data_IF_765135208224
#
_entry.id   IF_765135208224
#
_cell.length_a   1.000
_cell.length_b   1.000
_cell.length_c   1.000
_cell.angle_alpha   90.00
_cell.angle_beta   90.00
_cell.angle_gamma   90.00
#
_symmetry.space_group_name_H-M   'P 1'
#
loop_
_entity.id
_entity.type
_entity.pdbx_description
1 polymer ?
#
# COMPACT_ATOMS: atom_id res chain seq x y z
N UNK A 1 -21.27 5.04 5.75
CA UNK A 1 -19.35 4.48 5.35
C UNK A 1 -18.57 5.54 5.83
N UNK A 2 -18.00 5.67 6.68
CA UNK A 2 -16.73 6.76 6.96
C UNK A 2 -16.43 6.56 5.38
N UNK A 3 -15.93 7.77 5.33
CA UNK A 3 -14.26 8.27 3.93
C UNK A 3 -13.07 9.16 4.27
N UNK A 4 -12.53 8.98 3.58
CA UNK A 4 -11.87 10.09 3.10
C UNK A 4 -11.57 10.66 2.00
N UNK A 5 -11.60 12.18 2.35
CA UNK A 5 -11.33 13.11 0.78
C UNK A 5 -9.58 12.68 0.08
N UNK A 6 -9.62 12.64 -0.73
CA UNK A 6 -8.18 13.22 -1.39
C UNK A 6 -8.15 14.32 -1.78
N UNK A 7 -7.06 15.03 -2.21
CA UNK A 7 -7.02 16.46 -2.49
C UNK A 7 -7.27 16.78 -3.74
N UNK A 8 -7.90 15.53 -5.05
CA UNK A 8 -8.51 15.67 -5.88
C UNK A 8 -10.06 15.41 -5.63
N UNK A 9 -10.15 15.37 -4.47
CA UNK A 9 -11.63 15.41 -4.37
C UNK A 9 -12.68 13.68 -3.88
N UNK A 10 -11.77 12.62 -4.51
CA UNK A 10 -12.55 11.73 -4.76
C UNK A 10 -12.65 10.99 -3.41
N UNK A 11 -14.00 10.22 -3.02
CA UNK A 11 -13.81 10.38 -1.54
C UNK A 11 -13.60 8.29 -1.74
N UNK A 12 -12.82 8.01 -0.78
CA UNK A 12 -12.14 6.75 -0.32
C UNK A 12 -13.07 6.11 0.98
N UNK A 13 -13.90 4.70 0.87
CA UNK A 13 -14.37 4.34 1.71
C UNK A 13 -13.20 3.24 2.71
N UNK A 14 -13.69 4.14 4.47
CA UNK A 14 -13.17 3.63 5.45
C UNK A 14 -13.63 1.96 5.91
N UNK A 15 -12.85 1.20 6.18
CA UNK A 15 -13.29 -0.27 6.99
C UNK A 15 -13.55 -0.15 8.38
N UNK A 16 -14.09 -0.61 8.81
CA UNK A 16 -13.72 -0.80 10.30
C UNK A 16 -13.04 -1.81 11.04
N UNK A 17 -11.29 -1.89 11.23
CA UNK A 17 -11.24 -3.42 11.63
C UNK A 17 -10.66 -3.09 12.85
N UNK A 18 -10.81 -4.09 13.48
CA UNK A 18 -11.12 -4.03 15.23
C UNK A 18 -11.34 -2.52 15.73
N UNK A 19 -11.95 -2.24 15.57
CA UNK A 19 -13.01 -1.00 16.43
C UNK A 19 -12.21 -0.01 15.52
N UNK A 20 -11.16 0.27 14.97
CA UNK A 20 -10.12 1.72 14.12
C UNK A 20 -10.49 1.17 12.73
N UNK A 21 -10.92 2.73 12.36
CA UNK A 21 -10.88 2.95 10.97
C UNK A 21 -9.62 2.77 10.01
N UNK A 22 -9.60 2.25 9.34
CA UNK A 22 -8.26 1.33 7.95
C UNK A 22 -9.23 1.97 6.86
N UNK A 23 -8.31 2.47 5.89
CA UNK A 23 -8.14 2.95 4.24
C UNK A 23 -6.96 1.41 3.96
N UNK A 24 -8.44 0.25 3.38
CA UNK A 24 -7.85 -0.68 2.31
C UNK A 24 -6.71 -0.02 1.57
N UNK A 25 -5.74 -1.34 1.22
CA UNK A 25 -4.70 -0.80 0.09
C UNK A 25 -5.06 -0.75 -1.18
N UNK A 26 -5.84 -1.52 -1.48
CA UNK A 26 -6.20 -0.64 -2.62
C UNK A 26 -6.57 0.87 -2.98
N UNK A 27 -7.84 1.09 -1.70
CA UNK A 27 -7.66 2.84 -2.05
C UNK A 27 -6.18 3.80 -1.90
N UNK A 28 -5.49 3.16 -0.94
CA UNK A 28 -4.33 3.83 -1.02
C UNK A 28 -3.75 3.94 -2.38
N UNK A 29 -3.49 3.02 -3.04
CA UNK A 29 -2.97 2.87 -4.66
C UNK A 29 -4.02 3.64 -5.32
N UNK A 30 -5.02 3.75 -5.08
CA UNK A 30 -6.03 4.65 -5.64
C UNK A 30 -5.83 6.28 -5.70
N UNK A 31 -5.31 6.61 -4.35
CA UNK A 31 -5.15 7.65 -3.91
C UNK A 31 -4.00 8.25 -5.03
N UNK A 32 -2.78 6.97 -4.41
CA UNK A 32 -1.46 7.31 -4.84
C UNK A 32 -1.61 7.19 -6.57
N UNK A 33 -2.56 6.94 -7.55
CA UNK A 33 -2.12 7.26 -8.47
C UNK A 33 -3.01 8.18 -8.93
N UNK A 34 -3.39 8.80 -8.04
CA UNK A 34 -4.55 10.01 -8.50
C UNK A 34 -3.00 11.39 -8.70
N UNK A 35 -2.48 11.16 -7.42
CA UNK A 35 -1.24 12.61 -6.99
C UNK A 35 0.16 11.76 -8.07
N UNK A 36 0.14 11.10 -8.45
CA UNK A 36 1.33 10.59 -8.74
C UNK A 36 1.43 9.88 -10.51
N UNK A 37 1.47 10.39 -11.56
CA UNK A 37 1.07 10.17 -12.56
C UNK A 37 1.90 9.12 -13.44
N UNK A 38 3.32 9.31 -12.68
CA UNK A 38 4.34 8.55 -13.45
C UNK A 38 5.16 7.91 -12.22
N UNK A 39 5.17 6.88 -12.17
CA UNK A 39 5.58 5.58 -11.30
C UNK A 39 6.03 4.34 -11.61
N UNK A 40 7.00 3.68 -10.84
CA UNK A 40 7.18 1.96 -10.93
C UNK A 40 7.05 2.00 -9.38
N UNK A 41 5.78 0.24 -9.61
CA UNK A 41 6.00 -0.45 -8.62
C UNK A 41 6.46 -1.43 -9.12
N UNK A 42 7.64 -2.08 -8.05
CA UNK A 42 8.04 -3.78 -8.00
C UNK A 42 7.90 -4.24 -7.09
N UNK A 43 7.73 -5.23 -7.17
CA UNK A 43 7.55 -6.57 -6.14
C UNK A 43 8.58 -7.80 -5.94
N UNK A 44 9.43 -7.97 -5.06
CA UNK A 44 10.16 -9.27 -5.43
C UNK A 44 9.96 -10.12 -4.52
N UNK A 45 10.05 -11.38 -4.47
CA UNK A 45 9.70 -12.05 -3.24
C UNK A 45 11.47 -13.18 -2.68
N UNK A 46 11.87 -12.61 -2.00
CA UNK A 46 13.12 -13.03 -1.51
C UNK A 46 13.10 -14.46 -0.55
N UNK A 47 11.65 -14.41 -0.31
CA UNK A 47 11.09 -16.29 0.16
C UNK A 47 9.84 -15.92 -0.29
N UNK A 48 9.77 -17.58 -1.54
CA UNK A 48 7.82 -17.94 -2.03
C UNK A 48 8.03 -19.26 -1.98
N UNK A 49 7.61 -19.93 -1.07
CA UNK A 49 7.66 -21.64 -1.09
C UNK A 49 5.69 -21.73 -0.55
N UNK A 50 5.76 -22.90 -0.25
CA UNK A 50 4.67 -23.70 0.30
C UNK A 50 3.82 -23.38 1.99
N UNK A 51 4.94 -23.20 2.26
CA UNK A 51 4.98 -22.57 3.64
C UNK A 51 4.97 -21.16 4.47
N UNK A 52 5.52 -20.22 3.78
CA UNK A 52 5.73 -19.00 3.54
C UNK A 52 6.18 -17.96 2.68
N UNK A 53 6.25 -16.60 2.80
CA UNK A 53 6.33 -15.81 1.50
C UNK A 53 6.96 -14.56 2.10
N UNK A 54 8.06 -14.05 1.96
CA UNK A 54 8.43 -12.88 2.14
C UNK A 54 8.31 -12.13 0.98
N UNK A 55 7.65 -11.50 0.91
CA UNK A 55 7.19 -9.95 -0.22
C UNK A 55 8.01 -8.53 0.06
N UNK A 56 8.63 -7.82 -0.57
CA UNK A 56 9.45 -6.56 -0.98
C UNK A 56 9.13 -5.52 -2.05
N UNK A 57 8.20 -4.96 -1.53
CA UNK A 57 7.54 -4.06 -2.54
C UNK A 57 8.53 -2.51 -2.30
N UNK A 58 8.86 -1.96 -3.75
CA UNK A 58 9.49 -0.88 -3.98
C UNK A 58 8.57 -0.12 -4.72
N UNK A 59 8.80 0.96 -4.70
CA UNK A 59 7.92 2.02 -5.05
C UNK A 59 8.66 3.47 -5.60
N UNK A 60 8.69 3.98 -6.92
CA UNK A 60 9.32 5.10 -7.52
C UNK A 60 8.15 5.60 -8.18
N UNK A 61 8.40 6.91 -7.51
CA UNK A 61 7.82 8.52 -7.47
C UNK A 61 8.86 8.89 -8.91
N UNK A 62 8.90 8.93 -10.14
CA UNK A 62 9.66 9.41 -11.25
C UNK A 62 9.00 10.81 -11.92
N UNK A 63 10.29 11.48 -12.18
CA UNK A 63 9.39 12.78 -13.57
C UNK A 63 9.64 12.29 -14.36
N UNK A 64 9.35 13.34 -15.76
CA UNK A 64 8.83 13.02 -17.41
C UNK A 64 10.63 12.71 -17.84
N UNK A 65 11.60 13.26 -17.16
CA UNK A 65 13.05 12.09 -17.16
C UNK A 65 13.53 11.31 -16.69
N UNK A 66 12.20 10.67 -15.86
CA UNK A 66 12.91 8.95 -15.85
C UNK A 66 13.71 9.45 -14.03
N UNK A 67 13.68 10.45 -13.59
CA UNK A 67 14.56 10.65 -12.55
C UNK A 67 13.66 10.35 -11.27
N UNK A 68 14.17 9.87 -10.33
CA UNK A 68 13.26 9.21 -9.23
C UNK A 68 13.47 10.46 -8.14
N UNK A 69 12.07 11.02 -7.99
CA UNK A 69 11.55 12.58 -7.17
C UNK A 69 11.40 11.39 -5.30
N UNK A 70 10.98 10.51 -5.42
CA UNK A 70 10.07 9.85 -4.18
C UNK A 70 10.84 8.14 -4.05
N UNK A 71 11.10 7.55 -3.41
CA UNK A 71 11.15 6.34 -3.36
C UNK A 71 10.50 5.87 -1.67
N UNK A 72 10.08 4.74 -1.73
CA UNK A 72 9.62 3.94 -0.70
C UNK A 72 9.87 2.07 -0.78
N UNK A 73 9.71 1.54 0.46
CA UNK A 73 10.08 0.19 0.53
C UNK A 73 9.51 -0.26 1.65
N UNK A 74 8.31 -1.68 1.07
CA UNK A 74 7.52 -2.02 2.25
C UNK A 74 8.05 -3.38 2.04
N UNK A 75 8.46 -3.99 3.48
CA UNK A 75 8.27 -6.02 3.57
C UNK A 75 7.44 -6.20 4.08
N UNK A 76 6.34 -7.20 3.74
CA UNK A 76 5.58 -8.46 4.74
C UNK A 76 6.24 -9.47 4.70
N UNK A 77 6.23 -10.59 5.91
CA UNK A 77 6.48 -12.05 5.88
C UNK A 77 4.96 -12.02 6.18
N UNK A 78 4.37 -13.06 5.68
CA UNK A 78 3.29 -13.96 6.11
C UNK A 78 3.98 -15.50 5.76
N UNK A 79 2.53 -16.34 6.23
CA UNK A 79 3.16 -17.96 6.73
C UNK A 79 1.78 -18.70 6.38
N UNK A 80 1.34 -19.91 5.78
CA UNK A 80 0.24 -20.99 5.64
C UNK A 80 -0.17 -20.86 6.70
N UNK A 81 0.47 -20.87 8.34
CA UNK A 81 -0.55 -21.08 9.51
C UNK A 81 -1.44 -19.97 9.29
N UNK A 82 -0.56 -19.15 9.14
CA UNK A 82 -1.66 -17.75 9.48
C UNK A 82 -2.82 -17.60 8.86
N UNK A 83 -2.61 -17.77 7.38
CA UNK A 83 -3.32 -17.20 5.83
C UNK A 83 -3.56 -18.34 5.31
N UNK A 84 -4.25 -19.02 4.22
CA UNK A 84 -3.99 -19.61 3.59
C UNK A 84 -3.38 -19.41 2.36
N UNK A 85 -3.96 -18.23 1.44
CA UNK A 85 -3.54 -16.90 0.57
C UNK A 85 -1.88 -16.26 1.12
N UNK A 86 -0.90 -16.74 1.77
CA UNK A 86 -0.04 -16.10 2.75
C UNK A 86 0.68 -15.37 1.31
N UNK A 87 1.10 -15.70 0.33
CA UNK A 87 1.40 -15.10 -0.93
C UNK A 87 0.69 -13.99 -1.24
N UNK A 88 -0.44 -13.84 -1.64
CA UNK A 88 -0.97 -12.63 -2.15
C UNK A 88 -0.94 -11.87 -0.89
N UNK A 89 -1.41 -12.21 0.16
CA UNK A 89 -1.64 -11.09 1.45
C UNK A 89 0.02 -10.72 1.87
N UNK A 90 1.14 -11.77 1.46
CA UNK A 90 2.39 -10.92 1.81
C UNK A 90 2.95 -9.60 0.58
N UNK A 91 2.32 -9.93 -0.33
CA UNK A 91 2.48 -9.22 -1.80
C UNK A 91 1.54 -7.72 -1.02
N UNK A 92 0.34 -7.83 -0.62
CA UNK A 92 -0.90 -7.19 -0.42
C UNK A 92 -0.51 -6.24 0.40
N UNK A 93 0.52 -6.86 1.76
CA UNK A 93 0.79 -6.13 2.89
C UNK A 93 2.22 -5.35 2.50
N UNK A 94 3.56 -5.64 1.77
CA UNK A 94 4.29 -5.17 1.21
C UNK A 94 3.88 -3.64 0.18
N UNK A 95 2.94 -3.89 -0.45
CA UNK A 95 2.42 -2.95 -0.96
C UNK A 95 2.00 -1.86 -0.28
N UNK A 96 1.13 -1.80 0.72
CA UNK A 96 0.19 -1.74 1.73
C UNK A 96 1.62 -0.58 2.56
N UNK A 97 2.62 -1.22 3.12
CA UNK A 97 3.24 -0.81 4.12
C UNK A 97 4.83 0.34 3.41
N UNK A 98 4.69 0.33 1.77
CA UNK A 98 5.24 1.40 0.95
C UNK A 98 4.63 2.42 0.68
N UNK A 99 3.57 2.15 0.12
CA UNK A 99 2.50 3.25 0.25
C UNK A 99 2.14 4.14 1.33
N UNK A 100 2.07 3.73 2.70
CA UNK A 100 2.07 4.22 3.87
C UNK A 100 3.34 4.95 4.09
N UNK A 101 4.14 4.72 3.89
CA UNK A 101 5.85 5.19 3.73
C UNK A 101 5.53 6.63 2.94
N UNK A 102 5.10 6.89 1.75
CA UNK A 102 4.61 7.82 0.87
C UNK A 102 3.45 8.89 1.22
N UNK A 103 2.88 7.88 2.60
CA UNK A 103 1.82 8.97 2.54
C UNK A 103 0.43 8.46 2.49
N UNK A 104 0.73 7.74 1.82
CA UNK A 104 -1.02 6.92 1.74
C UNK A 104 -1.29 5.88 2.17
N UNK A 105 -1.99 6.36 3.69
CA UNK A 105 -2.80 5.35 4.39
C UNK A 105 -3.25 6.18 5.64
N UNK A 106 -4.04 5.36 6.64
CA UNK A 106 -4.81 6.29 7.40
C UNK A 106 -4.40 7.09 7.98
N UNK A 107 -3.23 7.21 9.00
CA UNK A 107 -2.99 7.94 9.86
C UNK A 107 -2.46 9.33 9.15
N UNK A 108 -2.77 9.10 7.75
CA UNK A 108 -2.41 10.45 6.75
C UNK A 108 -4.17 11.10 6.87
N UNK A 109 -4.94 9.87 6.49
CA UNK A 109 -6.03 10.05 5.83
C UNK A 109 -7.10 10.18 7.06
N UNK A 110 -6.93 10.21 8.30
CA UNK A 110 -7.67 11.32 9.65
C UNK A 110 -7.16 12.46 9.98
N UNK A 111 -6.81 13.34 9.26
CA UNK A 111 -6.45 14.81 8.89
C UNK A 111 -7.31 15.17 9.93
N UNK A 112 -9.36 15.13 9.47
CA UNK A 112 -10.37 15.68 9.75
C UNK A 112 -11.12 14.83 10.02
N UNK A 113 -10.69 14.20 11.43
CA UNK A 113 -11.44 13.46 12.43
C UNK A 113 -11.33 13.79 14.10
#
# INVERSE_FOLDING_TARGET
MKTVRTPKGTLLPLTNLKGKDYLMTAYRLQWFVEENPMYHITTTFPILNDEETVAVCTIHVINDQGQVLRKAMGTKRENLKHFADHSEKAETGALGRALLQLGYGTQYALADL
#
